data_IF_557437716825
#
_entry.id   IF_557437716825
#
_cell.length_a   1.000
_cell.length_b   1.000
_cell.length_c   1.000
_cell.angle_alpha   90.00
_cell.angle_beta   90.00
_cell.angle_gamma   90.00
#
_symmetry.space_group_name_H-M   'P 1'
#
loop_
_entity.id
_entity.type
_entity.pdbx_description
1 polymer ?
#
# COMPACT_ATOMS: atom_id res chain seq x y z
N UNK A 1 16.67 0.67 7.96
CA UNK A 1 16.22 0.08 6.70
C UNK A 1 16.09 0.54 5.58
N UNK A 2 16.28 0.58 4.78
CA UNK A 2 16.14 1.09 3.44
C UNK A 2 14.34 1.28 3.22
N UNK A 3 14.18 2.52 2.30
CA UNK A 3 12.83 2.64 2.03
C UNK A 3 11.83 1.53 1.41
N UNK A 4 13.03 0.58 0.59
CA UNK A 4 12.23 -0.15 -0.26
C UNK A 4 11.69 -1.37 0.91
N UNK A 5 12.53 -1.87 1.59
CA UNK A 5 11.98 -2.96 2.81
C UNK A 5 10.87 -2.44 4.10
N UNK A 6 10.82 -0.89 3.82
CA UNK A 6 9.56 -0.40 4.55
C UNK A 6 8.42 -0.74 3.94
N UNK A 7 8.78 -0.27 2.76
CA UNK A 7 7.74 -0.91 1.28
C UNK A 7 6.56 -2.14 1.34
N UNK A 8 8.14 -2.79 1.14
CA UNK A 8 8.15 -4.58 1.63
C UNK A 8 6.78 -4.91 2.31
N UNK A 9 7.23 -4.06 3.66
CA UNK A 9 6.73 -4.99 4.76
C UNK A 9 5.51 -4.69 5.52
N UNK A 10 4.46 -4.15 4.40
CA UNK A 10 3.24 -3.00 3.94
C UNK A 10 2.64 -3.75 2.71
N UNK A 11 3.85 -4.08 1.78
CA UNK A 11 2.93 -4.33 0.51
C UNK A 11 1.59 -5.33 0.61
N UNK A 12 1.43 -6.56 1.16
CA UNK A 12 0.35 -7.19 1.60
C UNK A 12 -0.70 -6.15 1.28
N UNK A 13 -0.72 -5.41 2.62
CA UNK A 13 -1.76 -4.14 2.38
C UNK A 13 -2.05 -3.14 1.79
N UNK A 14 -1.10 -2.62 1.06
CA UNK A 14 -0.94 -1.72 -0.66
C UNK A 14 -1.85 -2.37 -1.50
N UNK A 15 -1.49 -3.86 -1.89
CA UNK A 15 -2.33 -4.67 -2.87
C UNK A 15 -3.59 -4.66 -2.40
N UNK A 16 -3.88 -5.39 -1.31
CA UNK A 16 -5.27 -5.28 -1.08
C UNK A 16 -6.30 -4.00 -1.14
N UNK A 17 -5.49 -3.10 -0.70
CA UNK A 17 -6.21 -1.65 -1.04
C UNK A 17 -6.85 -1.12 -1.96
N UNK A 18 -5.51 -1.55 -3.24
CA UNK A 18 -6.03 -1.34 -4.44
C UNK A 18 -6.85 -2.31 -5.22
N UNK A 19 -6.78 -3.79 -4.95
CA UNK A 19 -7.83 -4.52 -4.99
C UNK A 19 -9.05 -4.29 -4.40
N UNK A 20 -9.21 -3.47 -3.76
CA UNK A 20 -10.69 -3.21 -3.24
C UNK A 20 -11.71 -2.38 -3.86
N UNK A 21 -11.08 -2.13 -4.98
CA UNK A 21 -11.88 -0.88 -5.64
C UNK A 21 -11.94 -1.80 -7.03
N UNK A 22 -11.90 -2.91 -7.00
CA UNK A 22 -12.43 -3.93 -8.28
C UNK A 22 -11.05 -4.51 -8.49
N UNK A 23 -11.42 -5.43 -9.62
CA UNK A 23 -10.19 -6.33 -9.93
C UNK A 23 -9.15 -5.49 -10.67
N UNK A 24 -7.98 -6.06 -11.23
CA UNK A 24 -6.94 -5.29 -11.58
C UNK A 24 -5.62 -6.49 -12.14
N UNK A 25 -5.21 -6.01 -12.95
CA UNK A 25 -3.94 -7.18 -13.28
C UNK A 25 -2.28 -6.52 -12.73
N UNK A 26 -1.02 -7.41 -12.50
CA UNK A 26 0.37 -7.16 -12.18
C UNK A 26 0.74 -5.77 -12.27
N UNK A 27 0.87 -5.50 -14.04
CA UNK A 27 1.04 -4.16 -14.29
C UNK A 27 0.18 -3.16 -13.40
N UNK A 28 -1.09 -3.31 -13.47
CA UNK A 28 -2.03 -1.43 -13.14
C UNK A 28 -1.86 -1.67 -11.32
N UNK A 29 -1.62 -2.51 -11.05
CA UNK A 29 -1.14 -2.61 -9.13
C UNK A 29 -0.21 -1.73 -9.22
N UNK A 30 1.26 -2.15 -10.14
CA UNK A 30 2.05 -1.74 -9.86
C UNK A 30 2.08 -0.18 -10.02
N UNK A 31 1.60 0.12 -11.60
CA UNK A 31 1.35 2.03 -11.82
C UNK A 31 0.48 2.09 -10.92
N UNK A 32 -0.52 1.68 -10.09
CA UNK A 32 -1.27 2.51 -9.28
C UNK A 32 0.06 2.49 -8.05
N UNK A 33 0.81 1.66 -7.62
CA UNK A 33 1.79 1.56 -6.48
C UNK A 33 2.61 2.96 -6.80
N UNK A 34 3.25 3.34 -7.86
CA UNK A 34 4.09 3.97 -8.55
C UNK A 34 3.31 5.61 -7.88
N UNK A 35 2.45 5.54 -8.59
CA UNK A 35 1.41 7.13 -8.25
C UNK A 35 1.52 7.36 -6.82
N UNK A 36 1.28 6.31 -5.75
CA UNK A 36 1.72 6.80 -4.55
C UNK A 36 3.21 6.83 -4.48
N UNK A 37 4.36 7.02 -4.77
CA UNK A 37 5.70 6.91 -4.94
C UNK A 37 6.39 5.34 -4.08
N UNK A 38 5.33 4.42 -4.27
CA UNK A 38 5.27 3.04 -3.18
C UNK A 38 6.27 2.48 -4.58
N UNK A 39 7.33 2.79 -5.33
CA UNK A 39 8.33 2.15 -6.24
C UNK A 39 8.96 0.95 -5.80
N UNK A 40 8.88 0.12 -6.58
CA UNK A 40 9.30 -1.62 -6.81
C UNK A 40 10.10 -1.48 -7.62
N UNK A 41 11.13 -2.41 -7.66
CA UNK A 41 12.39 -2.85 -8.52
C UNK A 41 11.25 -3.52 -9.63
N UNK A 42 11.29 -2.97 -10.82
CA UNK A 42 10.70 -4.01 -12.09
C UNK A 42 9.44 -4.62 -11.63
N UNK A 43 8.63 -5.47 -12.80
CA UNK A 43 6.91 -5.75 -12.75
C UNK A 43 7.29 -7.33 -12.40
N UNK A 44 8.58 -8.10 -12.09
CA UNK A 44 8.50 -9.19 -11.78
C UNK A 44 8.52 -8.94 -10.05
N UNK A 45 8.61 -7.77 -9.77
CA UNK A 45 8.55 -7.46 -7.75
C UNK A 45 7.25 -7.92 -7.24
N UNK A 46 6.59 -7.95 -8.01
CA UNK A 46 5.09 -7.89 -7.59
C UNK A 46 4.26 -9.55 -7.12
N UNK A 47 4.57 -10.35 -8.64
CA UNK A 47 4.10 -11.39 -8.32
C UNK A 47 4.48 -12.68 -7.28
N UNK A 48 5.83 -12.54 -6.64
CA UNK A 48 5.82 -13.30 -4.86
C UNK A 48 4.83 -12.60 -3.97
N UNK A 49 4.34 -11.25 -4.30
CA UNK A 49 3.19 -11.00 -2.97
C UNK A 49 1.96 -11.41 -3.78
N UNK A 50 1.83 -11.43 -4.51
CA UNK A 50 0.11 -11.67 -5.65
C UNK A 50 0.13 -13.47 -5.40
N UNK A 51 1.30 -14.07 -5.59
CA UNK A 51 1.22 -15.62 -5.29
C UNK A 51 1.12 -15.91 -3.96
N UNK A 52 1.79 -15.30 -2.59
CA UNK A 52 0.89 -15.24 -1.00
C UNK A 52 -0.32 -14.85 -1.02
N UNK A 53 -0.66 -13.87 -1.64
CA UNK A 53 -2.08 -13.34 -1.11
C UNK A 53 -2.86 -14.12 -1.85
N UNK A 54 -2.87 -15.05 -2.83
CA UNK A 54 -3.95 -16.09 -3.43
C UNK A 54 -3.74 -17.38 -2.20
N UNK A 55 -2.70 -17.54 -1.67
CA UNK A 55 -1.76 -19.10 -0.97
C UNK A 55 -2.95 -18.77 0.50
N UNK A 56 -2.68 -17.49 0.71
CA UNK A 56 -3.63 -17.02 1.80
C UNK A 56 -5.05 -16.81 1.63
N UNK A 57 -5.36 -17.01 0.68
CA UNK A 57 -6.88 -17.19 0.05
C UNK A 57 -7.31 -15.85 0.12
N UNK A 58 -6.63 -14.73 0.25
CA UNK A 58 -7.40 -13.06 0.40
C UNK A 58 -7.80 -12.75 -1.28
N UNK A 59 -6.82 -12.93 -2.13
CA UNK A 59 -6.99 -12.84 -3.59
C UNK A 59 -7.53 -14.02 -4.17
N UNK A 60 -8.32 -14.24 -5.03
CA UNK A 60 -8.02 -14.84 -6.32
C UNK A 60 -7.95 -14.37 -7.95
N UNK A 61 -7.61 -15.50 -8.54
CA UNK A 61 -7.38 -14.80 -10.19
C UNK A 61 -7.82 -15.84 -11.21
N UNK A 62 -8.18 -14.97 -12.25
CA UNK A 62 -8.90 -15.08 -13.80
C UNK A 62 -8.16 -14.69 -15.00
N UNK A 63 -8.05 -15.75 -15.78
CA UNK A 63 -7.61 -15.38 -16.83
C UNK A 63 -8.52 -15.09 -17.87
N UNK A 64 -8.32 -13.48 -18.58
CA UNK A 64 -8.89 -13.03 -19.71
C UNK A 64 -8.48 -12.40 -20.31
N UNK A 65 -9.08 -12.37 -21.61
CA UNK A 65 -8.21 -11.48 -23.28
C UNK A 65 -8.58 -9.95 -23.12
N UNK A 66 -7.38 -9.49 -22.27
CA UNK A 66 -7.84 -8.12 -22.87
C UNK A 66 -8.08 -7.65 -24.38
N UNK A 67 -8.92 -6.21 -24.31
CA UNK A 67 -9.57 -5.76 -25.49
C UNK A 67 -8.10 -5.76 -26.81
N UNK A 68 -7.16 -5.83 -26.51
CA UNK A 68 -5.74 -5.85 -27.17
C UNK A 68 -5.86 -7.55 -27.60
N UNK A 69 -6.29 -8.60 -27.38
CA UNK A 69 -6.21 -9.92 -27.91
C UNK A 69 -5.17 -10.49 -26.88
N UNK A 70 -4.54 -9.97 -25.53
CA UNK A 70 -3.44 -10.37 -25.17
C UNK A 70 -4.17 -11.21 -23.89
N UNK A 71 -3.93 -12.23 -22.92
CA UNK A 71 -4.24 -12.95 -22.42
C UNK A 71 -3.88 -12.38 -20.89
N UNK A 72 -4.29 -11.79 -20.01
CA UNK A 72 -4.15 -11.03 -18.82
C UNK A 72 -4.28 -11.59 -17.83
N UNK A 73 -3.70 -11.92 -16.50
CA UNK A 73 -4.16 -12.93 -15.20
C UNK A 73 -4.82 -11.63 -14.12
N UNK A 74 -5.74 -11.36 -14.50
CA UNK A 74 -6.70 -10.22 -13.19
C UNK A 74 -7.02 -11.04 -11.92
N UNK A 75 -6.58 -10.22 -10.77
CA UNK A 75 -6.89 -10.76 -9.37
C UNK A 75 -8.02 -9.93 -8.63
N UNK A 76 -8.38 -10.49 -7.71
CA UNK A 76 -9.69 -10.01 -7.28
C UNK A 76 -9.79 -10.11 -6.08
N UNK A 77 -10.04 -9.35 -5.34
CA UNK A 77 -10.00 -9.54 -3.43
C UNK A 77 -11.05 -10.14 -2.93
N UNK A 78 -10.81 -11.45 -1.98
CA UNK A 78 -12.02 -11.95 -1.69
C UNK A 78 -12.06 -11.56 0.09
N UNK A 79 -13.63 -12.01 0.35
CA UNK A 79 -14.29 -11.73 1.43
C UNK A 79 -13.10 -11.47 3.18
N UNK A 80 -12.43 -13.15 2.85
CA UNK A 80 -11.52 -13.28 4.00
C UNK A 80 -10.47 -12.11 3.70
N UNK A 81 -9.99 -11.56 2.54
CA UNK A 81 -9.08 -10.36 1.96
C UNK A 81 -9.45 -9.00 2.65
N UNK A 82 -10.58 -8.84 2.21
CA UNK A 82 -11.30 -7.72 2.72
C UNK A 82 -10.91 -7.46 4.67
N UNK A 83 -11.78 -8.57 5.34
CA UNK A 83 -11.51 -8.59 6.55
C UNK A 83 -10.25 -8.63 7.13
N UNK A 84 -9.02 -9.12 6.39
CA UNK A 84 -7.13 -8.77 6.36
C UNK A 84 -7.30 -7.75 6.64
N UNK A 85 -7.67 -7.37 5.13
CA UNK A 85 -7.21 -5.56 4.88
C UNK A 85 -7.48 -4.58 5.79
N UNK A 86 -8.48 -5.23 6.08
CA UNK A 86 -9.55 -3.89 7.73
C UNK A 86 -8.56 -4.29 8.84
N UNK A 87 -8.39 -5.33 9.36
CA UNK A 87 -7.69 -5.71 10.66
C UNK A 87 -6.24 -5.13 10.03
N UNK A 88 -5.37 -5.22 8.91
CA UNK A 88 -4.00 -4.35 8.84
C UNK A 88 -4.44 -2.72 8.96
N UNK A 89 -5.37 -2.12 8.54
CA UNK A 89 -5.49 -0.58 8.68
C UNK A 89 -5.48 -0.21 10.05
N UNK A 90 -6.11 -0.95 10.83
CA UNK A 90 -6.42 -0.56 12.11
C UNK A 90 -4.95 -0.92 12.45
N UNK A 91 -4.23 -1.80 12.77
CA UNK A 91 -3.15 -2.45 13.04
C UNK A 91 -1.71 -1.01 13.07
N UNK A 92 -1.88 -0.83 11.29
CA UNK A 92 -0.94 0.50 11.11
C UNK A 92 -1.69 2.16 11.80
N UNK A 93 -2.44 1.87 11.67
CA UNK A 93 -3.00 3.25 12.24
C UNK A 93 -3.08 3.26 14.02
N UNK A 94 -3.11 2.06 14.65
CA UNK A 94 -2.59 1.91 15.78
C UNK A 94 -1.09 2.43 16.04
N UNK A 95 -0.21 1.83 15.37
CA UNK A 95 1.50 1.69 15.31
C UNK A 95 1.41 3.16 14.77
N UNK A 96 1.29 3.61 13.78
CA UNK A 96 1.38 4.67 13.48
C UNK A 96 1.28 6.52 14.61
N UNK A 97 0.17 6.24 15.53
CA UNK A 97 -0.35 7.09 16.72
C UNK A 97 1.05 6.22 17.87
N UNK A 98 0.77 5.24 17.88
CA UNK A 98 2.01 5.04 18.78
C UNK A 98 3.35 5.54 18.88
N UNK A 99 3.90 5.50 17.60
CA UNK A 99 5.18 5.97 17.06
C UNK A 99 5.41 7.34 17.12
N UNK A 100 4.07 8.18 16.57
CA UNK A 100 3.96 9.64 16.54
C UNK A 100 3.75 10.23 18.16
N UNK A 101 3.22 9.59 19.24
CA UNK A 101 3.26 10.01 20.07
C UNK A 101 4.28 9.93 21.31
N UNK A 102 5.20 8.32 20.83
CA UNK A 102 6.52 8.90 21.20
C UNK A 102 7.70 9.84 20.89
N UNK A 103 7.69 9.52 19.39
CA UNK A 103 8.48 10.80 18.88
C UNK A 103 8.08 12.30 19.72
N UNK A 104 6.54 12.81 19.49
CA UNK A 104 6.22 13.94 19.98
C UNK A 104 6.82 14.42 21.71
N UNK A 105 6.87 13.29 21.99
CA UNK A 105 7.08 13.27 23.62
C UNK A 105 8.30 13.20 23.89
N UNK A 106 9.19 12.91 22.70
CA UNK A 106 10.83 12.63 23.12
C UNK A 106 11.81 13.82 22.21
N UNK A 107 11.21 14.17 21.27
CA UNK A 107 11.66 14.91 20.31
C UNK A 107 10.89 16.01 20.06
N UNK A 108 12.00 17.39 20.14
CA UNK A 108 11.02 18.53 19.79
C UNK A 108 11.25 18.37 18.21
N UNK A 109 10.19 18.04 17.68
CA UNK A 109 9.48 18.01 16.35
C UNK A 109 9.62 19.51 16.02
N UNK A 110 10.56 20.33 15.04
CA UNK A 110 10.29 21.75 15.07
C UNK A 110 9.29 22.45 14.40
N UNK A 111 8.59 22.90 15.55
CA UNK A 111 7.55 23.75 15.04
C UNK A 111 8.30 24.94 14.25
N UNK A 112 8.32 24.42 12.78
CA UNK A 112 8.38 24.98 11.71
C UNK A 112 7.19 25.79 10.88
N UNK A 113 6.60 26.87 11.09
CA UNK A 113 5.23 26.98 10.58
C UNK A 113 4.54 28.38 11.15
N UNK A 114 4.56 29.00 12.39
CA UNK A 114 3.97 29.94 12.23
C UNK A 114 4.63 31.31 13.41
N UNK A 115 6.27 31.65 13.08
CA UNK A 115 6.81 33.09 12.93
C UNK A 115 6.48 34.22 12.20
N UNK A 116 5.32 34.96 12.26
CA UNK A 116 5.65 36.77 12.99
C UNK A 116 5.86 37.77 11.94
N UNK A 117 5.05 38.19 11.28
CA UNK A 117 4.84 39.45 10.63
C UNK A 117 3.40 40.08 11.16
N UNK A 118 2.99 39.90 12.04
CA UNK A 118 2.25 41.59 12.62
C UNK A 118 3.30 42.18 13.79
N UNK A 119 3.20 43.25 13.45
CA UNK A 119 3.61 44.54 13.87
C UNK A 119 5.18 44.83 13.79
N UNK A 120 5.48 45.84 12.72
CA UNK A 120 5.96 46.98 12.95
C UNK A 120 5.51 48.28 11.88
N UNK A 121 5.39 49.40 13.03
CA UNK A 121 4.96 50.82 12.80
C UNK A 121 5.14 51.27 11.31
#
# INVERSE_FOLDING_TARGET
>A
MDRTSLIKGHLEMCVLAILSNGKSYGYEIMKELEKHQLKLKGVGSIYPILSKLKDQRWVTDTREFSDSGKARVYYEITPNGRVFLDNKIQEWQELQQDIRSLLSANVQLYANGEERESGRS
#
